data_IF_331215365197
#
_entry.id   IF_331215365197
#
_cell.length_a   1.000
_cell.length_b   1.000
_cell.length_c   1.000
_cell.angle_alpha   90.00
_cell.angle_beta   90.00
_cell.angle_gamma   90.00
#
_symmetry.space_group_name_H-M   'P 1'
#
loop_
_entity.id
_entity.type
_entity.pdbx_description
1 polymer ?
#
# COMPACT_ATOMS: atom_id res chain seq x y z
N UNK A 1 1.90 13.09 35.85
CA UNK A 1 2.73 13.46 34.51
C UNK A 1 2.05 12.79 33.82
N UNK A 2 1.22 13.28 32.85
CA UNK A 2 0.96 12.40 31.64
C UNK A 2 2.55 12.06 30.55
N UNK A 3 2.54 10.69 31.31
CA UNK A 3 3.51 10.12 29.82
C UNK A 3 2.89 10.34 28.29
N UNK A 4 3.45 11.11 27.85
CA UNK A 4 3.14 10.25 26.46
C UNK A 4 3.44 9.17 26.25
N UNK A 5 2.28 8.71 25.30
CA UNK A 5 2.91 7.32 24.82
C UNK A 5 4.45 7.55 23.80
N UNK A 6 4.47 5.95 23.74
CA UNK A 6 5.82 6.07 22.67
C UNK A 6 5.60 6.38 21.39
N UNK A 7 4.37 6.03 20.70
CA UNK A 7 4.12 6.29 19.36
C UNK A 7 4.04 7.71 19.72
N UNK A 8 3.47 8.61 20.12
CA UNK A 8 3.04 10.34 19.99
C UNK A 8 4.36 10.38 20.81
N UNK A 9 5.15 10.42 21.27
CA UNK A 9 6.94 10.64 21.64
C UNK A 9 7.71 11.06 20.23
N UNK A 10 7.44 9.47 19.88
CA UNK A 10 8.33 9.06 18.63
C UNK A 10 7.96 10.21 17.27
N UNK A 11 6.86 10.60 17.09
CA UNK A 11 6.43 11.00 16.16
C UNK A 11 6.86 12.61 16.08
N UNK A 12 6.18 12.95 17.22
CA UNK A 12 6.67 14.48 17.80
C UNK A 12 8.04 14.76 17.89
N UNK A 13 9.11 13.81 18.24
CA UNK A 13 10.48 13.95 18.14
C UNK A 13 11.25 14.17 16.49
N UNK A 14 10.53 13.05 16.07
CA UNK A 14 11.08 12.93 14.08
C UNK A 14 10.37 13.23 13.48
N UNK A 15 9.51 15.10 13.70
CA UNK A 15 8.58 15.59 13.21
C UNK A 15 8.27 17.07 13.54
N UNK A 16 9.80 17.83 13.51
CA UNK A 16 9.39 19.07 14.06
C UNK A 16 7.94 20.44 13.39
N UNK A 17 8.11 20.96 14.04
CA UNK A 17 6.78 21.45 13.83
C UNK A 17 5.84 21.25 13.46
N UNK A 18 5.53 19.65 13.94
CA UNK A 18 3.91 18.86 13.29
C UNK A 18 3.10 19.53 14.34
N UNK A 19 1.58 19.62 13.89
CA UNK A 19 0.77 19.69 15.32
C UNK A 19 -0.41 18.98 15.16
N UNK A 20 -0.40 18.45 16.36
CA UNK A 20 -1.27 17.61 16.91
C UNK A 20 -2.82 18.04 17.35
N UNK A 21 -3.75 18.04 17.26
CA UNK A 21 -4.89 18.04 17.25
C UNK A 21 -6.29 17.08 17.16
N UNK A 22 -6.86 16.56 18.11
CA UNK A 22 -7.62 15.77 18.37
C UNK A 22 -6.87 14.24 17.70
N UNK A 23 -6.14 13.74 18.61
CA UNK A 23 -5.48 12.85 18.01
C UNK A 23 -5.01 12.47 16.79
N UNK A 24 -5.07 13.66 15.91
CA UNK A 24 -4.30 13.87 14.51
C UNK A 24 -2.82 14.60 14.26
N UNK A 25 -1.92 13.75 14.10
CA UNK A 25 -0.66 14.89 13.84
C UNK A 25 -0.80 15.30 12.34
N UNK A 26 -0.27 16.33 12.30
CA UNK A 26 -0.52 16.90 10.66
C UNK A 26 1.22 17.77 10.08
N UNK A 27 1.95 17.77 9.29
CA UNK A 27 2.97 18.10 9.19
C UNK A 27 3.13 18.26 7.34
N UNK A 28 3.97 18.92 7.32
CA UNK A 28 4.38 18.79 5.73
C UNK A 28 4.68 17.15 5.33
N UNK A 29 4.88 16.63 4.59
CA UNK A 29 4.96 15.10 3.93
C UNK A 29 6.62 15.27 3.53
N UNK A 30 7.76 14.34 4.46
CA UNK A 30 9.15 14.44 3.98
C UNK A 30 9.08 13.87 2.81
N UNK A 31 8.20 13.59 2.31
CA UNK A 31 8.52 11.98 1.34
C UNK A 31 7.95 12.95 0.17
N UNK A 32 7.10 13.55 -0.51
CA UNK A 32 6.69 14.77 -1.43
C UNK A 32 7.61 14.95 -2.06
N UNK A 33 8.73 15.36 -1.30
CA UNK A 33 9.82 16.16 -2.36
C UNK A 33 10.74 15.41 -2.50
N UNK A 34 10.64 13.65 -2.49
CA UNK A 34 11.78 13.07 -2.82
C UNK A 34 10.90 12.15 -4.11
N UNK A 35 9.19 11.73 -4.00
CA UNK A 35 8.74 11.57 -5.07
C UNK A 35 8.01 12.18 -6.69
N UNK A 36 8.06 13.40 -6.02
CA UNK A 36 8.01 14.62 -6.99
C UNK A 36 8.83 14.10 -8.44
N UNK A 37 9.71 13.83 -8.88
CA UNK A 37 9.98 12.99 -9.51
C UNK A 37 10.27 11.58 -10.41
N UNK A 38 8.91 11.21 -10.00
CA UNK A 38 8.55 9.68 -10.26
C UNK A 38 7.23 10.34 -10.82
N UNK A 39 6.42 11.00 -10.57
CA UNK A 39 5.00 11.19 -10.66
C UNK A 39 4.70 12.83 -11.68
N UNK A 40 5.64 13.08 -12.09
CA UNK A 40 5.59 14.53 -13.05
C UNK A 40 4.84 15.71 -12.13
N UNK A 41 4.04 15.30 -10.94
CA UNK A 41 3.17 16.63 -10.51
C UNK A 41 3.91 17.06 -9.18
N UNK A 42 4.23 18.66 -9.99
CA UNK A 42 4.57 19.20 -8.49
C UNK A 42 3.60 19.51 -7.56
N UNK A 43 3.69 18.60 -6.52
CA UNK A 43 2.49 18.89 -5.55
C UNK A 43 2.55 20.74 -4.86
N UNK A 44 0.89 21.03 -4.62
CA UNK A 44 1.36 22.69 -3.75
C UNK A 44 2.32 22.40 -2.67
N UNK A 45 3.24 23.70 -2.69
CA UNK A 45 4.02 23.29 -1.33
C UNK A 45 3.40 24.64 -0.67
N UNK A 46 3.35 23.72 0.84
CA UNK A 46 3.20 24.12 2.21
C UNK A 46 1.26 23.98 2.44
N UNK A 47 1.22 22.37 1.76
CA UNK A 47 0.09 21.68 1.72
C UNK A 47 0.25 20.85 3.16
N UNK A 48 -0.06 20.61 4.21
CA UNK A 48 0.00 19.40 4.92
C UNK A 48 -0.24 18.01 4.69
N UNK A 49 0.48 17.37 4.02
CA UNK A 49 0.52 16.08 3.59
C UNK A 49 0.13 15.31 4.05
N UNK A 50 1.41 14.97 5.35
CA UNK A 50 1.58 13.86 6.41
C UNK A 50 0.21 13.98 7.45
N UNK A 51 -0.17 13.25 7.51
CA UNK A 51 -1.28 12.57 8.99
C UNK A 51 -1.01 11.14 8.84
N UNK A 52 -1.02 11.63 10.78
CA UNK A 52 -1.00 10.22 11.57
C UNK A 52 -1.97 10.21 12.46
N UNK A 53 -2.32 9.39 12.89
CA UNK A 53 -3.52 8.91 13.24
C UNK A 53 -2.67 8.41 15.21
N UNK A 54 -2.90 8.98 16.18
CA UNK A 54 -2.11 9.11 17.39
C UNK A 54 -3.53 9.24 18.30
N UNK A 55 -4.44 8.57 18.25
CA UNK A 55 -5.69 7.77 19.04
C UNK A 55 -4.95 6.42 19.75
N UNK A 56 -4.77 5.94 21.00
CA UNK A 56 -4.41 5.08 21.73
C UNK A 56 -5.19 4.24 21.74
N UNK A 57 -6.88 4.53 21.51
CA UNK A 57 -7.99 3.88 21.67
C UNK A 57 -8.32 3.17 20.66
N UNK A 58 -7.26 3.10 19.13
CA UNK A 58 -7.47 2.64 17.68
C UNK A 58 -6.42 1.65 17.46
N UNK A 59 -6.99 0.86 17.02
CA UNK A 59 -5.92 -0.02 16.06
C UNK A 59 -5.41 0.26 14.66
N UNK A 60 -5.41 1.57 14.54
CA UNK A 60 -4.63 1.95 13.71
C UNK A 60 -3.87 3.35 14.57
N UNK A 61 -3.64 3.35 15.67
CA UNK A 61 -2.61 4.13 16.84
C UNK A 61 -1.01 3.87 15.76
N UNK A 62 -0.69 5.07 15.33
CA UNK A 62 0.60 4.97 15.12
C UNK A 62 0.93 5.34 13.45
N UNK A 63 -0.43 4.86 12.91
CA UNK A 63 -0.70 5.21 10.78
C UNK A 63 -0.34 6.25 10.28
N UNK A 64 0.66 6.23 9.43
CA UNK A 64 0.98 7.33 8.79
C UNK A 64 0.12 7.19 7.30
N UNK A 65 -0.07 8.43 7.27
CA UNK A 65 -0.25 8.50 5.50
C UNK A 65 0.09 9.42 4.86
N UNK A 66 0.42 9.77 3.62
CA UNK A 66 0.15 10.87 2.83
C UNK A 66 -0.76 11.13 2.03
N UNK A 67 -1.66 12.63 2.20
CA UNK A 67 -2.97 13.03 1.61
C UNK A 67 -2.68 12.91 -0.33
N UNK A 68 -1.23 13.36 -0.41
CA UNK A 68 -0.94 13.40 -2.12
C UNK A 68 -0.46 12.61 -2.31
N UNK A 69 -0.51 10.91 -1.62
CA UNK A 69 -0.51 9.55 -2.31
C UNK A 69 0.99 9.70 -2.80
N UNK A 70 1.98 10.41 -2.21
CA UNK A 70 3.16 9.78 -2.42
C UNK A 70 4.36 9.05 -1.54
N UNK A 71 3.17 8.73 -0.36
CA UNK A 71 3.89 7.57 0.03
C UNK A 71 2.71 6.50 0.23
N UNK A 72 2.65 5.00 0.46
CA UNK A 72 1.63 4.11 0.73
C UNK A 72 1.60 4.51 2.13
N UNK A 73 2.23 4.70 2.78
CA UNK A 73 1.67 5.16 4.42
C UNK A 73 2.05 3.69 4.88
N UNK A 74 2.24 3.56 6.35
CA UNK A 74 2.47 2.83 7.40
C UNK A 74 2.52 2.90 8.88
N UNK A 75 3.40 2.05 9.38
CA UNK A 75 3.50 2.47 10.89
C UNK A 75 5.21 2.63 11.19
N UNK A 76 5.11 3.33 13.08
CA UNK A 76 6.62 4.01 13.07
C UNK A 76 7.78 3.26 12.63
N UNK A 77 7.93 1.90 12.94
CA UNK A 77 9.31 1.10 11.83
C UNK A 77 9.47 0.96 10.59
N UNK A 78 7.97 1.13 9.72
CA UNK A 78 8.06 1.34 7.96
C UNK A 78 8.37 2.70 8.23
N UNK A 79 8.29 3.75 9.40
CA UNK A 79 8.40 5.53 9.21
C UNK A 79 9.71 5.53 9.05
N UNK A 80 10.33 5.04 9.85
CA UNK A 80 11.87 5.22 10.72
C UNK A 80 12.43 4.71 8.65
N UNK A 81 12.31 3.94 8.48
CA UNK A 81 13.34 3.11 7.31
C UNK A 81 12.72 3.78 6.12
N UNK A 82 11.96 4.41 5.93
CA UNK A 82 11.61 5.36 4.62
C UNK A 82 12.10 6.55 4.85
N UNK A 83 12.34 7.14 6.42
CA UNK A 83 12.87 8.36 6.53
C UNK A 83 14.44 8.34 6.85
N UNK A 84 15.15 6.95 6.51
CA UNK A 84 16.53 6.58 6.59
C UNK A 84 17.07 7.52 8.23
N UNK A 85 15.91 7.10 9.26
CA UNK A 85 16.46 7.11 11.10
C UNK A 85 17.15 5.23 11.40
N UNK A 86 18.04 5.60 12.41
CA UNK A 86 17.68 4.25 13.35
C UNK A 86 16.65 3.58 13.84
N UNK A 87 16.60 2.69 13.74
CA UNK A 87 15.43 1.72 13.51
C UNK A 87 15.07 1.42 15.01
N UNK A 88 16.47 1.51 16.08
CA UNK A 88 16.37 1.72 17.59
C UNK A 88 15.64 2.96 18.30
N UNK A 89 14.68 3.91 17.37
CA UNK A 89 14.31 5.16 17.89
C UNK A 89 12.60 4.62 17.28
N UNK A 90 12.48 3.84 16.62
CA UNK A 90 11.70 3.52 16.23
C UNK A 90 10.38 2.65 17.58
N UNK A 91 8.67 2.74 18.05
CA UNK A 91 8.54 2.18 19.03
C UNK A 91 8.52 0.46 18.34
N UNK A 92 8.64 -0.51 19.05
CA UNK A 92 8.33 -1.60 18.82
C UNK A 92 9.65 -2.17 18.23
N UNK A 93 10.48 -1.40 17.88
CA UNK A 93 11.92 -2.45 17.17
C UNK A 93 12.63 -3.45 18.13
N UNK A 94 13.03 -4.67 17.73
CA UNK A 94 13.07 -6.11 18.00
C UNK A 94 14.63 -6.08 17.32
N UNK A 95 15.91 -6.42 17.52
CA UNK A 95 17.27 -6.35 16.96
C UNK A 95 16.91 -7.57 16.46
N UNK A 96 16.43 -8.63 17.73
CA UNK A 96 16.55 -9.70 17.88
C UNK A 96 15.55 -10.82 16.39
N UNK A 97 14.99 -9.98 15.62
CA UNK A 97 13.19 -10.21 15.15
C UNK A 97 14.22 -11.10 13.71
N UNK A 98 14.04 -11.85 13.72
CA UNK A 98 14.33 -12.69 12.41
C UNK A 98 13.12 -12.34 11.31
N UNK A 99 12.96 -12.38 10.23
CA UNK A 99 12.08 -11.88 9.23
C UNK A 99 12.56 -13.21 8.72
N UNK A 100 11.25 -13.87 8.80
CA UNK A 100 12.06 -15.31 8.27
C UNK A 100 11.25 -15.33 6.85
N UNK A 101 12.18 -14.28 6.02
CA UNK A 101 12.19 -14.60 4.30
C UNK A 101 12.48 -15.87 3.80
N UNK A 102 11.35 -16.71 3.60
CA UNK A 102 11.63 -17.59 2.98
C UNK A 102 12.51 -17.36 1.67
N UNK A 103 13.09 -18.32 1.45
CA UNK A 103 14.86 -17.51 0.16
C UNK A 103 13.44 -18.10 -1.30
N UNK A 104 12.62 -16.94 -1.44
CA UNK A 104 11.64 -17.17 -2.59
C UNK A 104 12.99 -16.69 -3.89
N UNK A 105 13.16 -17.89 -4.85
CA UNK A 105 14.18 -17.56 -6.02
C UNK A 105 13.50 -16.66 -7.23
N UNK A 106 13.30 -14.63 -7.23
CA UNK A 106 12.54 -14.80 -7.44
C UNK A 106 13.66 -14.70 -9.11
N UNK A 107 13.01 -14.79 -10.33
CA UNK A 107 13.54 -14.75 -11.98
C UNK A 107 13.40 -13.85 -12.71
N UNK A 108 14.54 -13.68 -13.37
CA UNK A 108 14.80 -12.16 -13.80
C UNK A 108 13.75 -11.92 -14.65
N UNK A 109 13.01 -13.01 -15.16
CA UNK A 109 12.02 -12.11 -16.38
C UNK A 109 10.54 -11.97 -15.45
N UNK A 110 10.42 -11.23 -16.22
CA UNK A 110 8.98 -10.29 -15.13
C UNK A 110 8.06 -9.27 -16.00
N UNK A 111 7.09 -9.31 -15.15
CA UNK A 111 5.87 -8.70 -16.32
C UNK A 111 5.70 -7.21 -16.57
N UNK A 112 6.47 -6.84 -15.45
CA UNK A 112 5.92 -4.88 -14.68
C UNK A 112 6.16 -4.21 -16.26
N UNK A 113 6.53 -3.81 -16.94
CA UNK A 113 6.25 -3.17 -18.37
C UNK A 113 4.72 -3.72 -18.86
N UNK A 114 4.29 -4.88 -19.06
CA UNK A 114 3.44 -5.45 -19.78
C UNK A 114 2.26 -4.61 -18.37
N UNK A 115 2.13 -4.75 -17.46
CA UNK A 115 1.84 -3.84 -16.34
C UNK A 115 1.14 -2.21 -16.70
N UNK A 116 2.66 -1.94 -17.00
CA UNK A 116 2.08 -0.60 -17.47
C UNK A 116 1.70 -0.32 -18.98
N UNK A 117 1.28 -1.25 -19.77
CA UNK A 117 0.81 -1.25 -20.74
C UNK A 117 -0.41 -1.39 -20.81
N UNK A 118 -0.63 -1.91 -19.48
CA UNK A 118 -2.30 -2.45 -19.27
C UNK A 118 -2.99 -1.53 -18.73
N UNK A 119 -2.36 -0.57 -17.58
CA UNK A 119 -2.51 0.23 -16.77
C UNK A 119 -2.72 1.70 -18.20
N UNK A 120 -2.07 1.87 -19.38
CA UNK A 120 -2.52 2.70 -20.27
C UNK A 120 -3.34 2.39 -20.79
N UNK A 121 -4.18 1.18 -21.28
CA UNK A 121 -5.69 0.44 -21.88
C UNK A 121 -6.24 0.60 -20.85
N UNK A 122 -6.76 1.44 -19.62
CA UNK A 122 -8.15 1.56 -19.18
C UNK A 122 -8.54 2.67 -19.94
N UNK A 123 -9.78 2.06 -20.53
CA UNK A 123 -11.06 3.00 -20.80
C UNK A 123 -11.76 4.21 -19.65
N UNK A 124 -12.37 4.91 -20.23
CA UNK A 124 -13.01 6.13 -19.36
C UNK A 124 -14.47 5.25 -18.78
N UNK A 125 -14.95 4.40 -19.36
CA UNK A 125 -15.98 3.51 -18.96
C UNK A 125 -15.61 3.05 -17.65
N UNK A 126 -14.44 1.89 -17.56
CA UNK A 126 -13.84 1.13 -16.78
C UNK A 126 -13.35 2.21 -15.58
N UNK A 127 -12.60 3.39 -16.09
CA UNK A 127 -13.26 4.26 -14.71
C UNK A 127 -14.08 4.55 -13.98
N UNK A 128 -15.04 5.19 -14.62
CA UNK A 128 -16.31 5.34 -14.72
C UNK A 128 -16.87 4.59 -13.47
N UNK A 129 -16.90 2.97 -14.07
CA UNK A 129 -17.31 1.88 -13.88
C UNK A 129 -16.88 1.92 -11.76
N UNK A 130 -15.56 1.82 -12.15
CA UNK A 130 -15.04 2.31 -10.42
C UNK A 130 -15.34 3.49 -9.38
N UNK A 131 -15.26 4.59 -10.25
CA UNK A 131 -15.84 5.86 -9.91
C UNK A 131 -17.34 5.52 -9.39
N UNK A 132 -18.02 4.77 -9.14
CA UNK A 132 -19.51 4.61 -9.01
C UNK A 132 -19.23 3.55 -7.94
N UNK A 133 -18.34 2.99 -7.55
CA UNK A 133 -18.04 2.63 -6.08
C UNK A 133 -16.89 3.30 -5.47
N UNK A 134 -17.12 4.54 -5.42
CA UNK A 134 -16.16 5.21 -4.86
C UNK A 134 -14.55 5.64 -4.88
N UNK A 135 -14.28 4.30 -5.84
CA UNK A 135 -13.06 4.15 -6.17
C UNK A 135 -12.70 5.44 -7.09
N UNK A 136 -11.52 5.96 -6.81
CA UNK A 136 -10.58 7.12 -7.54
C UNK A 136 -9.73 6.98 -8.83
N UNK A 137 -9.42 7.73 -9.67
CA UNK A 137 -8.62 7.13 -10.60
C UNK A 137 -6.94 7.02 -9.84
N UNK A 138 -6.86 7.87 -8.76
CA UNK A 138 -5.44 8.18 -8.26
C UNK A 138 -5.44 6.70 -7.33
N UNK A 139 -6.57 5.88 -6.87
CA UNK A 139 -6.44 4.44 -6.28
C UNK A 139 -5.87 3.42 -7.68
N UNK A 140 -6.34 3.85 -8.37
CA UNK A 140 -6.24 2.46 -9.54
C UNK A 140 -4.79 2.79 -10.25
N UNK A 141 -4.26 3.56 -10.38
CA UNK A 141 -2.96 4.21 -10.55
C UNK A 141 -2.01 3.62 -9.32
N UNK A 142 -1.95 3.92 -7.90
CA UNK A 142 -1.55 3.94 -6.91
C UNK A 142 -1.42 1.79 -6.78
N UNK A 143 -2.39 1.48 -7.61
CA UNK A 143 -2.48 0.00 -7.20
C UNK A 143 -2.49 -0.71 -8.55
N UNK A 144 -1.82 0.06 -9.62
CA UNK A 144 -1.25 -0.41 -10.93
C UNK A 144 -2.62 -1.63 -11.70
N UNK A 145 -3.55 -0.80 -11.35
CA UNK A 145 -5.08 -1.44 -12.05
C UNK A 145 -5.00 -1.26 -13.93
N UNK A 146 -5.11 -2.42 -14.58
CA UNK A 146 -4.74 -2.10 -15.47
C UNK A 146 -6.42 -2.66 -16.67
N UNK A 147 -5.86 -2.93 -17.90
CA UNK A 147 -6.83 -3.30 -18.91
C UNK A 147 -6.64 -4.11 -19.75
N UNK A 148 -7.04 -5.24 -20.18
CA UNK A 148 -5.88 -5.43 -21.92
C UNK A 148 -6.91 -5.68 -23.29
N UNK A 149 -8.06 -5.65 -22.74
CA UNK A 149 -9.09 -4.99 -23.66
C UNK A 149 -10.08 -6.14 -23.76
N UNK A 150 -10.17 -7.14 -22.69
CA UNK A 150 -11.40 -7.78 -22.13
C UNK A 150 -11.33 -8.08 -20.77
N UNK A 151 -10.05 -7.94 -20.47
CA UNK A 151 -9.87 -8.42 -18.47
C UNK A 151 -9.41 -7.43 -17.75
N UNK A 152 -9.88 -6.64 -16.62
CA UNK A 152 -9.05 -6.12 -15.31
C UNK A 152 -8.40 -6.77 -14.94
N UNK A 153 -7.19 -5.67 -14.45
CA UNK A 153 -5.72 -6.88 -14.47
C UNK A 153 -5.11 -6.30 -12.69
N UNK A 154 -5.16 -7.33 -11.95
CA UNK A 154 -4.90 -6.99 -10.82
C UNK A 154 -3.09 -7.38 -10.78
N UNK A 155 -2.44 -6.76 -10.37
CA UNK A 155 -1.04 -6.76 -10.75
C UNK A 155 -0.42 -7.95 -9.13
N UNK A 156 0.20 -8.81 -8.65
CA UNK A 156 0.70 -8.95 -7.94
C UNK A 156 2.56 -9.20 -7.36
N UNK A 157 2.10 -7.77 -7.10
CA UNK A 157 3.97 -7.15 -6.88
C UNK A 157 4.52 -8.11 -5.67
N UNK A 158 5.84 -8.70 -5.90
CA UNK A 158 6.21 -9.38 -4.73
C UNK A 158 7.06 -8.61 -3.93
N UNK A 159 7.88 -8.83 -3.11
CA UNK A 159 8.44 -8.47 -1.64
C UNK A 159 9.79 -7.84 -2.38
N UNK A 160 10.21 -8.41 -3.64
CA UNK A 160 11.50 -7.45 -4.11
C UNK A 160 10.83 -6.59 -5.14
N UNK A 161 9.64 -6.04 -5.53
CA UNK A 161 9.07 -4.76 -6.01
C UNK A 161 8.80 -5.19 -7.64
N UNK A 162 8.40 -6.70 -7.88
CA UNK A 162 8.37 -6.75 -8.88
C UNK A 162 7.29 -7.64 -8.71
N UNK A 163 6.49 -7.69 -10.59
CA UNK A 163 5.08 -8.70 -10.91
C UNK A 163 5.61 -9.58 -11.58
N UNK A 164 5.56 -10.91 -11.12
CA UNK A 164 5.20 -12.03 -11.58
C UNK A 164 4.36 -12.68 -12.39
N UNK A 165 3.20 -12.27 -11.67
CA UNK A 165 1.89 -12.81 -12.00
C UNK A 165 0.73 -12.03 -11.90
N UNK A 166 -0.37 -11.49 -12.46
CA UNK A 166 -1.53 -10.97 -12.42
C UNK A 166 -2.80 -11.60 -12.47
N UNK A 167 -3.55 -11.16 -11.53
CA UNK A 167 -4.70 -11.61 -11.87
C UNK A 167 -5.58 -11.29 -13.14
N UNK A 168 -5.99 -11.48 -14.11
CA UNK A 168 -7.10 -11.35 -15.48
C UNK A 168 -8.53 -11.45 -14.84
N UNK A 169 -9.50 -10.67 -14.97
CA UNK A 169 -10.70 -10.98 -14.24
C UNK A 169 -11.82 -10.14 -15.48
N UNK A 170 -12.78 -10.73 -15.56
CA UNK A 170 -13.55 -10.31 -16.72
C UNK A 170 -14.62 -9.09 -15.82
N UNK A 171 -14.58 -7.77 -16.39
CA UNK A 171 -15.43 -6.92 -15.48
C UNK A 171 -17.04 -7.35 -15.05
N UNK A 172 -17.73 -8.23 -16.33
CA UNK A 172 -19.09 -8.33 -15.60
C UNK A 172 -19.06 -9.81 -15.56
N UNK A 173 -17.90 -11.04 -15.40
CA UNK A 173 -18.01 -12.37 -15.08
C UNK A 173 -16.91 -12.29 -14.20
N UNK A 174 -16.66 -12.01 -12.91
CA UNK A 174 -15.42 -12.60 -12.00
C UNK A 174 -15.38 -13.81 -11.66
N UNK A 175 -16.43 -14.55 -12.30
CA UNK A 175 -15.60 -15.93 -12.40
C UNK A 175 -15.29 -16.71 -13.44
N UNK A 176 -15.25 -15.79 -14.73
CA UNK A 176 -14.33 -15.88 -15.70
C UNK A 176 -13.19 -14.81 -15.40
N UNK A 177 -11.98 -15.53 -14.93
CA UNK A 177 -10.55 -15.42 -14.69
C UNK A 177 -9.13 -16.34 -14.21
N UNK A 178 -8.63 -15.71 -15.17
CA UNK A 178 -7.71 -16.43 -15.28
C UNK A 178 -6.05 -15.50 -14.83
N UNK A 179 -5.00 -16.34 -15.01
CA UNK A 179 -3.59 -16.46 -14.29
C UNK A 179 -2.64 -15.60 -15.00
N UNK A 180 -2.34 -14.23 -15.39
CA UNK A 180 -1.19 -14.40 -16.70
C UNK A 180 0.20 -13.82 -16.32
N UNK A 181 1.23 -14.52 -16.68
CA UNK A 181 2.86 -14.42 -16.10
C UNK A 181 3.14 -15.72 -15.56
N UNK A 182 4.08 -15.91 -15.16
CA UNK A 182 4.96 -17.07 -14.12
C UNK A 182 3.97 -17.58 -13.24
N UNK A 183 3.70 -19.31 -14.09
CA UNK A 183 3.28 -20.16 -13.56
C UNK A 183 3.34 -20.69 -11.86
N UNK A 184 4.34 -20.62 -11.43
CA UNK A 184 5.32 -20.39 -10.19
C UNK A 184 4.55 -19.20 -9.34
N UNK A 185 4.64 -18.12 -9.49
CA UNK A 185 3.65 -17.10 -9.53
C UNK A 185 2.14 -17.06 -9.19
N UNK A 186 1.66 -17.51 -10.05
CA UNK A 186 0.27 -17.56 -9.83
C UNK A 186 -0.04 -18.85 -8.89
N UNK A 187 0.68 -19.60 -8.13
CA UNK A 187 0.49 -20.80 -7.45
C UNK A 187 -0.30 -20.15 -5.53
N UNK A 188 -0.80 -20.83 -5.11
CA UNK A 188 -1.35 -20.77 -3.78
C UNK A 188 0.11 -20.64 -3.02
N UNK A 189 0.00 -19.44 -2.24
CA UNK A 189 1.02 -19.29 -1.10
C UNK A 189 1.99 -17.57 -1.87
N UNK A 190 1.87 -17.31 -3.00
CA UNK A 190 2.44 -15.98 -3.75
C UNK A 190 1.13 -15.29 -4.20
N UNK A 191 0.08 -15.47 -3.93
CA UNK A 191 -1.35 -14.99 -4.56
C UNK A 191 -1.70 -13.87 -2.82
N UNK A 192 -0.53 -13.56 -2.79
CA UNK A 192 -1.59 -12.07 -2.06
C UNK A 192 -0.87 -11.00 -2.88
N UNK A 193 -2.41 -10.19 -2.67
CA UNK A 193 -2.38 -8.77 -3.63
C UNK A 193 -1.88 -7.73 -2.38
N UNK A 194 -1.27 -6.97 -2.71
CA UNK A 194 -0.63 -5.81 -1.98
C UNK A 194 0.09 -6.48 -1.24
N UNK A 195 0.65 -7.72 -1.32
CA UNK A 195 2.25 -8.16 -0.37
C UNK A 195 2.74 -7.18 0.59
N UNK A 196 3.06 -6.03 0.06
CA UNK A 196 4.07 -5.11 0.80
C UNK A 196 3.75 -4.37 1.36
N UNK A 197 2.12 -4.34 1.86
CA UNK A 197 1.64 -3.97 3.10
C UNK A 197 2.04 -4.50 4.53
N UNK A 198 2.36 -5.63 4.40
CA UNK A 198 2.56 -6.69 5.32
C UNK A 198 3.47 -6.26 6.07
N UNK A 199 4.57 -5.60 5.42
CA UNK A 199 5.80 -5.06 5.72
C UNK A 199 5.79 -3.16 6.44
N UNK A 200 4.71 -2.54 5.79
CA UNK A 200 4.39 -1.39 5.95
C UNK A 200 3.15 -1.57 7.35
N UNK A 201 2.98 -2.28 7.77
CA UNK A 201 2.25 -2.38 8.72
C UNK A 201 2.65 -3.49 10.04
N UNK A 202 4.40 -3.28 9.70
CA UNK A 202 4.99 -4.14 11.03
C UNK A 202 4.77 -3.33 12.31
N UNK A 203 4.39 -4.41 13.37
CA UNK A 203 3.66 -3.76 14.83
C UNK A 203 2.69 -3.16 14.86
N UNK A 204 1.80 -3.06 13.98
CA UNK A 204 0.50 -1.98 13.65
C UNK A 204 -0.54 -2.65 13.14
N UNK A 205 -1.20 -2.13 12.23
CA UNK A 205 -2.83 -3.36 12.08
C UNK A 205 -2.77 -3.45 10.38
N UNK A 206 -3.33 -4.50 10.17
CA UNK A 206 -3.38 -4.57 8.50
C UNK A 206 -5.05 -5.06 8.08
N UNK A 207 -5.70 -4.44 7.39
CA UNK A 207 -6.39 -5.28 6.90
C UNK A 207 -6.32 -6.46 6.17
N UNK A 208 -6.93 -7.57 6.00
CA UNK A 208 -6.82 -8.50 5.75
C UNK A 208 -8.30 -8.36 4.71
N UNK A 209 -8.61 -9.35 3.61
CA UNK A 209 -10.35 -8.96 2.78
C UNK A 209 -10.09 -10.03 1.34
N UNK A 210 -11.05 -10.67 1.38
CA UNK A 210 -11.35 -10.97 -0.07
C UNK A 210 -11.76 -10.54 -1.18
N UNK A 211 -11.15 -10.49 -1.96
CA UNK A 211 -11.03 -9.81 -3.65
C UNK A 211 -10.67 -8.50 -3.52
N UNK A 212 -9.67 -8.36 -4.88
CA UNK A 212 -8.99 -7.17 -4.87
C UNK A 212 -10.03 -6.06 -5.04
N UNK A 213 -10.93 -6.01 -5.77
CA UNK A 213 -11.86 -4.93 -5.35
C UNK A 213 -12.62 -4.32 -4.28
N UNK A 214 -12.61 -5.83 -3.66
CA UNK A 214 -12.36 -4.53 -1.83
C UNK A 214 -11.57 -3.76 -1.38
N UNK A 215 -10.04 -4.59 -1.21
CA UNK A 215 -9.16 -4.13 -1.35
C UNK A 215 -9.08 -2.42 -1.83
N UNK A 216 -9.47 -2.26 -3.14
CA UNK A 216 -9.41 -0.70 -3.54
C UNK A 216 -10.31 0.15 -2.73
N UNK A 217 -11.33 -0.38 -2.48
CA UNK A 217 -12.11 0.56 -1.69
C UNK A 217 -11.32 1.09 -0.22
N UNK A 218 -10.89 0.02 0.65
CA UNK A 218 -10.01 0.14 1.53
C UNK A 218 -9.50 0.75 1.24
N UNK A 219 -7.84 1.20 0.41
CA UNK A 219 -7.15 1.88 -0.55
C UNK A 219 -7.78 3.02 -0.70
N UNK A 220 -9.14 3.42 -1.13
CA UNK A 220 -9.79 4.90 -1.18
C UNK A 220 -10.04 5.46 0.24
N UNK A 221 -10.48 4.67 1.07
CA UNK A 221 -9.99 4.80 2.59
C UNK A 221 -8.77 5.30 3.63
N UNK A 222 -7.96 5.06 2.89
CA UNK A 222 -6.44 5.31 3.19
C UNK A 222 -6.09 4.22 3.98
N UNK A 223 -6.64 2.98 4.07
CA UNK A 223 -6.51 2.06 5.42
C UNK A 223 -5.35 1.09 4.48
N UNK A 224 -4.32 0.96 5.46
CA UNK A 224 -3.43 -0.27 4.52
C UNK A 224 -4.33 -1.59 4.30
N UNK A 225 -3.97 -2.52 3.58
CA UNK A 225 -4.61 -3.71 3.58
C UNK A 225 -4.03 -4.84 2.51
N UNK A 226 -4.26 -6.22 2.60
CA UNK A 226 -3.66 -6.90 1.93
C UNK A 226 -5.35 -7.82 1.01
N UNK A 227 -5.03 -8.74 -0.03
CA UNK A 227 -6.64 -9.56 -0.76
C UNK A 227 -6.01 -10.55 -1.26
N UNK A 228 -6.39 -11.80 -0.50
CA UNK A 228 -6.47 -13.04 -1.01
C UNK A 228 -7.81 -13.21 -2.20
N UNK A 229 -7.44 -13.52 -3.26
CA UNK A 229 -8.50 -14.02 -4.28
C UNK A 229 -9.66 -14.31 -3.86
N UNK A 230 -9.53 -15.67 -3.28
CA UNK A 230 -10.35 -16.44 -2.43
C UNK A 230 -10.15 -17.03 -1.45
N UNK A 231 -11.49 -16.84 -0.66
CA UNK A 231 -11.05 -17.25 1.09
C UNK A 231 -10.58 -18.63 1.68
N UNK A 232 -10.64 -19.32 0.36
CA UNK A 232 -10.28 -20.97 0.79
C UNK A 232 -8.43 -20.95 0.63
N UNK A 233 -7.95 -19.50 0.35
CA UNK A 233 -6.69 -19.03 0.72
C UNK A 233 -6.42 -19.14 1.95
N UNK A 234 -6.75 -19.03 2.60
CA UNK A 234 -6.82 -18.77 4.77
C UNK A 234 -6.78 -20.05 4.59
N UNK A 235 -7.24 -20.80 4.26
CA UNK A 235 -7.34 -22.33 4.65
C UNK A 235 -5.83 -23.01 5.27
#
# INVERSE_FOLDING_TARGET
>A
MNSTDPVTAFYLRQIPGAKLQNNILTADCPFCRRNSGQSGKKHPKGEKALVIFLNPDSYFHGYYRCLNRCSPGGFPLHFARQSHLDLSLAPGFDPDRDYAAGQVNYPVKNINHEVLDFMDRMTDDLIDRFARYGISRAVLQEMKIGYNGRYLIYPYIQADGNCYAARCVHPDKPEDSFWHGDEDFARAGFRVFNLEDIQRCENGSLVIIEGEDNLLAVRQLGLPGIALPDISEFA
#
